data_IF_445111445150
#
_entry.id   IF_445111445150
#
_cell.length_a   1.000
_cell.length_b   1.000
_cell.length_c   1.000
_cell.angle_alpha   90.00
_cell.angle_beta   90.00
_cell.angle_gamma   90.00
#
_symmetry.space_group_name_H-M   'P 1'
#
loop_
_entity.id
_entity.type
_entity.pdbx_description
1 polymer ?
#
# COMPACT_ATOMS: atom_id res chain seq x y z
N UNK A 1 18.98 12.73 -9.69
CA UNK A 1 17.68 12.16 -9.75
C UNK A 1 16.80 12.51 -8.95
N UNK A 2 15.14 13.22 -9.15
CA UNK A 2 13.82 12.97 -8.02
C UNK A 2 13.80 11.92 -7.42
N UNK A 3 14.14 11.36 -6.06
CA UNK A 3 13.87 10.70 -5.63
C UNK A 3 12.66 10.64 -5.08
N UNK A 4 11.48 10.76 -6.18
CA UNK A 4 10.00 10.98 -5.68
C UNK A 4 9.54 9.89 -4.77
N UNK A 5 9.36 10.36 -3.95
CA UNK A 5 8.77 9.36 -2.58
C UNK A 5 7.43 8.44 -2.93
N UNK A 6 7.84 7.26 -2.61
CA UNK A 6 6.61 6.49 -3.97
C UNK A 6 5.52 6.60 -2.87
N UNK A 7 4.61 6.71 -3.74
CA UNK A 7 3.06 7.87 -3.14
C UNK A 7 2.28 5.97 -2.57
N UNK A 8 2.45 5.23 -3.22
CA UNK A 8 1.77 3.81 -2.86
C UNK A 8 2.38 3.36 -1.77
N UNK A 9 3.44 3.83 -0.65
CA UNK A 9 3.55 3.67 0.28
C UNK A 9 2.64 4.42 1.17
N UNK A 10 2.27 5.58 0.79
CA UNK A 10 1.43 6.81 1.99
C UNK A 10 0.10 6.10 2.50
N UNK A 11 0.33 5.78 3.64
CA UNK A 11 -1.26 6.01 4.28
C UNK A 11 -2.55 6.40 4.06
N UNK A 12 -2.05 7.90 3.90
CA UNK A 12 -2.75 8.69 3.87
C UNK A 12 -3.41 8.69 2.12
N UNK A 13 -2.96 8.06 1.53
CA UNK A 13 -3.65 7.64 0.29
C UNK A 13 -4.43 6.80 0.64
N UNK A 14 -3.63 5.37 0.28
CA UNK A 14 -4.75 4.10 0.98
C UNK A 14 -6.14 4.74 1.55
N UNK A 15 -5.65 5.49 2.59
CA UNK A 15 -7.06 5.95 3.55
C UNK A 15 -8.09 6.34 2.88
N UNK A 16 -7.34 7.71 2.33
CA UNK A 16 -8.59 8.67 1.31
C UNK A 16 -9.10 7.54 0.42
N UNK A 17 -8.21 6.81 -0.62
CA UNK A 17 -9.02 6.44 -1.40
C UNK A 17 -10.24 4.99 -1.31
N UNK A 18 -9.94 4.71 0.31
CA UNK A 18 -10.89 3.57 1.07
C UNK A 18 -12.14 4.39 1.49
N UNK A 19 -11.80 5.22 1.94
CA UNK A 19 -12.89 6.08 2.42
C UNK A 19 -13.66 6.70 1.60
N UNK A 20 -13.25 7.31 0.35
CA UNK A 20 -14.13 7.03 -0.68
C UNK A 20 -14.86 6.12 -1.67
N UNK A 21 -14.20 4.79 -1.48
CA UNK A 21 -14.62 3.69 -1.86
C UNK A 21 -15.97 3.24 -1.07
N UNK A 22 -15.69 3.57 0.22
CA UNK A 22 -16.84 3.10 1.49
C UNK A 22 -18.17 3.99 1.90
N UNK A 23 -18.03 5.57 1.02
CA UNK A 23 -18.84 6.60 0.87
C UNK A 23 -19.35 5.58 -0.61
N UNK A 24 -18.71 5.16 -1.34
CA UNK A 24 -19.65 4.53 -2.76
C UNK A 24 -20.53 3.34 -2.08
N UNK A 25 -19.59 2.48 -1.33
CA UNK A 25 -20.63 0.89 -1.09
C UNK A 25 -21.82 1.69 -0.04
N UNK A 26 -21.52 2.56 0.71
CA UNK A 26 -22.92 3.74 1.01
C UNK A 26 -24.28 3.35 0.69
N UNK A 27 -23.84 4.36 -1.21
CA UNK A 27 -24.89 4.38 -1.84
C UNK A 27 -25.57 2.98 -2.20
N UNK A 28 -24.52 2.00 -2.50
CA UNK A 28 -25.00 0.72 -2.75
C UNK A 28 -25.71 -0.29 -1.27
N UNK A 29 -25.93 0.22 -0.10
CA UNK A 29 -26.38 -0.17 0.94
C UNK A 29 -25.65 -1.21 1.85
N UNK A 30 -24.52 -0.87 1.34
CA UNK A 30 -23.34 -1.55 2.01
C UNK A 30 -22.65 -0.70 3.17
N UNK A 31 -22.77 -1.11 4.66
CA UNK A 31 -22.40 -0.12 6.13
C UNK A 31 -21.00 -0.97 5.82
N UNK A 32 -19.89 -0.04 5.56
CA UNK A 32 -18.25 -0.26 5.93
C UNK A 32 -17.52 0.88 7.42
N UNK A 33 -17.55 -0.08 8.46
CA UNK A 33 -17.20 0.77 9.72
C UNK A 33 -16.12 1.04 9.35
N UNK A 34 -15.75 2.56 10.12
CA UNK A 34 -14.61 3.45 10.30
C UNK A 34 -13.56 2.11 10.55
N UNK A 35 -13.39 1.14 11.43
CA UNK A 35 -13.23 0.10 11.83
C UNK A 35 -12.07 -0.80 10.92
N UNK A 36 -13.28 -1.02 10.21
CA UNK A 36 -13.19 -1.60 8.89
C UNK A 36 -11.94 -1.17 7.63
N UNK A 37 -12.25 0.30 7.63
CA UNK A 37 -11.69 0.65 7.11
C UNK A 37 -10.22 1.23 7.20
N UNK A 38 -10.32 1.34 8.45
CA UNK A 38 -8.68 1.36 9.28
C UNK A 38 -7.83 0.02 9.19
N UNK A 39 -8.80 -1.40 9.15
CA UNK A 39 -8.31 -2.61 9.01
C UNK A 39 -7.75 -2.73 7.26
N UNK A 40 -8.53 -2.28 6.19
CA UNK A 40 -8.71 -2.63 5.55
C UNK A 40 -7.08 -1.67 4.79
N UNK A 41 -6.95 -0.15 5.08
CA UNK A 41 -5.89 0.15 4.85
C UNK A 41 -4.27 0.08 5.01
N UNK A 42 -4.61 -0.86 6.38
CA UNK A 42 -3.55 -1.19 7.33
C UNK A 42 -2.85 -2.34 6.26
N UNK A 43 -4.15 -3.40 6.65
CA UNK A 43 -3.96 -4.80 5.19
C UNK A 43 -3.53 -4.44 3.91
N UNK A 44 -3.65 -3.30 3.33
CA UNK A 44 -3.16 -3.29 1.61
C UNK A 44 -1.93 -2.50 1.93
N UNK A 45 -1.31 -1.82 3.16
CA UNK A 45 0.14 -1.22 3.18
C UNK A 45 0.75 -2.62 3.88
N UNK A 46 0.44 -3.61 4.44
CA UNK A 46 1.08 -4.94 4.92
C UNK A 46 1.30 -5.47 3.14
N UNK A 47 0.27 -5.78 2.92
CA UNK A 47 0.78 -6.61 1.19
C UNK A 47 2.00 -5.73 0.58
N UNK A 48 1.51 -4.07 0.60
CA UNK A 48 3.20 -3.75 -0.57
C UNK A 48 3.96 -3.52 0.20
N UNK A 49 4.27 -3.52 1.30
CA UNK A 49 5.46 -3.76 2.12
C UNK A 49 6.12 -4.87 2.46
N UNK A 50 5.34 -6.42 1.89
CA UNK A 50 5.72 -7.32 2.09
C UNK A 50 5.78 -7.55 0.42
N UNK A 51 5.24 -6.89 -0.56
CA UNK A 51 6.22 -7.39 -1.66
C UNK A 51 7.59 -6.10 -1.85
N UNK A 52 7.11 -5.24 -1.30
CA UNK A 52 8.46 -4.53 -1.51
C UNK A 52 9.56 -5.39 -0.78
N UNK A 53 9.85 -5.78 0.34
CA UNK A 53 10.44 -6.46 0.89
C UNK A 53 10.91 -7.64 0.47
N UNK A 54 10.11 -8.24 0.03
CA UNK A 54 10.73 -9.13 -1.42
C UNK A 54 11.24 -9.13 -2.11
N UNK A 55 11.05 -7.86 -3.19
CA UNK A 55 11.76 -7.40 -4.44
C UNK A 55 12.85 -6.55 -3.78
N UNK A 56 13.51 -6.14 -3.00
CA UNK A 56 14.23 -5.87 -1.87
C UNK A 56 15.34 -6.52 -1.86
N UNK A 57 14.93 -7.84 -1.05
CA UNK A 57 15.41 -8.89 -1.06
C UNK A 57 16.29 -10.13 -2.40
N UNK A 58 14.92 -10.12 -3.36
CA UNK A 58 15.27 -10.19 -4.81
C UNK A 58 16.69 -9.39 -5.25
N UNK A 59 16.11 -8.23 -4.97
CA UNK A 59 17.47 -7.02 -5.89
C UNK A 59 18.52 -6.93 -4.93
N UNK A 60 18.96 -7.10 -3.72
CA UNK A 60 20.57 -7.75 -3.50
C UNK A 60 20.39 -8.97 -3.53
N UNK A 61 19.88 -9.92 -3.88
CA UNK A 61 20.79 -11.10 -4.34
C UNK A 61 20.95 -11.02 -5.68
N UNK A 62 20.18 -10.25 -6.82
CA UNK A 62 20.85 -10.48 -8.03
C UNK A 62 21.47 -9.22 -8.16
N UNK A 63 21.79 -7.91 -7.48
CA UNK A 63 23.01 -7.40 -7.19
C UNK A 63 24.47 -7.49 -7.02
N UNK A 64 24.62 -8.80 -6.82
CA UNK A 64 25.23 -9.42 -6.06
C UNK A 64 26.51 -9.86 -7.84
N UNK A 65 26.22 -9.21 -8.53
CA UNK A 65 27.02 -9.05 -9.92
C UNK A 65 28.12 -7.83 -9.23
N UNK A 66 29.41 -8.54 -8.97
CA UNK A 66 30.25 -7.07 -9.06
C UNK A 66 30.32 -6.14 -9.55
N UNK A 67 30.24 -4.73 -8.86
CA UNK A 67 30.74 -3.87 -8.71
C UNK A 67 32.25 -3.94 -8.88
N UNK A 68 32.77 -4.43 -10.21
CA UNK A 68 34.79 -4.39 -10.45
C UNK A 68 34.54 -2.83 -10.97
#
# INVERSE_FOLDING_TARGET
MTENKPWYLSRTIWAALITVAAAGAGLAGLTISDTDQALLTDSILQAVAALGGIVAIIGRLAAKNRIG
#
